data_IF_176198111603
#
_entry.id   IF_176198111603
#
_cell.length_a   1.000
_cell.length_b   1.000
_cell.length_c   1.000
_cell.angle_alpha   90.00
_cell.angle_beta   90.00
_cell.angle_gamma   90.00
#
_symmetry.space_group_name_H-M   'P 1'
#
loop_
_entity.id
_entity.type
_entity.pdbx_description
1 polymer ?
#
# COMPACT_ATOMS: atom_id res chain seq x y z
N UNK A 1 10.72 -23.29 -5.86
CA UNK A 1 9.28 -22.89 -5.30
C UNK A 1 9.73 -22.30 -4.20
N UNK A 2 8.67 -21.12 -3.60
CA UNK A 2 8.54 -20.46 -2.62
C UNK A 2 7.30 -20.35 -1.88
N UNK A 3 7.50 -20.60 -0.91
CA UNK A 3 6.38 -20.40 0.12
C UNK A 3 6.22 -19.39 1.15
N UNK A 4 5.10 -18.56 1.26
CA UNK A 4 5.08 -17.34 1.71
C UNK A 4 3.93 -17.58 2.60
N UNK A 5 3.63 -16.61 3.56
CA UNK A 5 2.96 -16.10 4.44
C UNK A 5 2.39 -14.88 4.09
N UNK A 6 1.03 -15.68 3.41
CA UNK A 6 0.41 -13.95 2.85
C UNK A 6 -0.58 -13.54 3.72
N UNK A 7 -0.71 -12.02 3.68
CA UNK A 7 -1.75 -11.00 4.41
C UNK A 7 -2.31 -10.64 3.23
N UNK A 8 -3.76 -10.45 3.60
CA UNK A 8 -4.68 -9.96 2.78
C UNK A 8 -5.52 -9.16 3.99
N UNK A 9 -6.58 -8.07 2.94
CA UNK A 9 -7.76 -7.37 3.61
C UNK A 9 -9.19 -8.38 3.29
N UNK A 10 -9.72 -8.56 4.35
CA UNK A 10 -10.56 -9.67 4.16
C UNK A 10 -11.56 -8.81 4.37
N UNK A 11 -13.15 -9.17 4.30
CA UNK A 11 -14.66 -8.51 4.17
C UNK A 11 -14.44 -7.58 5.64
N UNK A 12 -15.38 -6.61 5.29
CA UNK A 12 -15.19 -5.50 6.50
C UNK A 12 -13.62 -5.00 7.23
N UNK A 13 -12.91 -5.02 6.37
CA UNK A 13 -11.46 -4.58 6.81
C UNK A 13 -10.49 -5.33 7.58
N UNK A 14 -11.21 -6.69 7.47
CA UNK A 14 -10.81 -7.44 8.70
C UNK A 14 -9.11 -7.98 8.05
N UNK A 15 -8.38 -8.43 9.13
CA UNK A 15 -7.34 -8.94 8.28
C UNK A 15 -7.05 -10.09 8.24
N UNK A 16 -6.83 -10.58 6.82
CA UNK A 16 -6.85 -11.84 6.51
C UNK A 16 -5.47 -12.61 6.33
N UNK A 17 -5.46 -14.21 6.87
CA UNK A 17 -3.91 -14.58 6.37
C UNK A 17 -4.29 -15.93 5.26
N UNK A 18 -3.61 -16.66 4.52
CA UNK A 18 -3.47 -17.57 3.81
C UNK A 18 -2.17 -17.55 3.22
N UNK A 19 -1.94 -19.15 3.03
CA UNK A 19 -0.46 -19.66 2.64
C UNK A 19 -0.66 -20.21 1.14
N UNK A 20 0.72 -19.16 0.29
CA UNK A 20 1.03 -18.97 -0.83
C UNK A 20 2.08 -19.74 -0.94
N UNK A 21 1.98 -20.91 -1.83
CA UNK A 21 3.14 -21.43 -2.78
C UNK A 21 2.90 -20.75 -4.12
N UNK A 22 3.96 -20.61 -4.36
CA UNK A 22 4.06 -20.11 -5.66
C UNK A 22 5.81 -20.95 -6.69
N UNK A 23 5.14 -21.57 -7.62
CA UNK A 23 6.15 -22.31 -8.60
C UNK A 23 6.43 -22.20 -9.97
N UNK A 24 7.65 -22.80 -10.72
CA UNK A 24 7.38 -22.18 -11.95
C UNK A 24 8.65 -23.12 -12.29
N UNK A 25 8.51 -24.17 -13.07
CA UNK A 25 10.05 -25.55 -13.46
C UNK A 25 10.51 -25.18 -14.57
N UNK A 26 10.25 -24.39 -15.33
CA UNK A 26 11.38 -23.42 -16.36
C UNK A 26 10.51 -21.96 -16.60
N UNK A 27 10.84 -21.56 -17.65
CA UNK A 27 10.53 -20.49 -18.52
C UNK A 27 9.87 -20.69 -19.70
N UNK A 28 9.56 -22.11 -19.89
CA UNK A 28 8.37 -22.27 -20.62
C UNK A 28 6.89 -22.99 -19.82
N UNK A 29 7.23 -22.78 -19.00
CA UNK A 29 5.74 -23.15 -18.17
C UNK A 29 5.13 -22.11 -17.31
N UNK A 30 4.14 -22.31 -17.34
CA UNK A 30 3.40 -20.87 -16.17
C UNK A 30 3.46 -21.33 -14.97
N UNK A 31 3.38 -19.96 -14.73
CA UNK A 31 3.67 -20.01 -13.15
C UNK A 31 2.13 -20.69 -11.97
N UNK A 32 2.74 -21.30 -11.57
CA UNK A 32 1.64 -22.03 -10.27
C UNK A 32 1.19 -21.34 -9.11
N UNK A 33 0.39 -20.95 -8.54
CA UNK A 33 0.00 -20.30 -7.64
C UNK A 33 -1.19 -21.10 -6.52
N UNK A 34 -0.29 -21.99 -5.34
CA UNK A 34 -1.09 -22.45 -4.91
C UNK A 34 -1.64 -21.37 -3.49
N UNK A 35 -3.13 -21.16 -3.45
CA UNK A 35 -3.78 -20.51 -2.41
C UNK A 35 -4.71 -21.48 -1.29
N UNK A 36 -4.01 -21.27 -0.24
CA UNK A 36 -4.13 -22.27 0.88
C UNK A 36 -4.81 -21.45 1.93
N UNK A 37 -6.07 -21.70 2.93
CA UNK A 37 -6.89 -21.84 3.45
C UNK A 37 -5.71 -22.24 4.94
N UNK A 38 -5.55 -21.34 5.69
CA UNK A 38 -4.70 -21.98 7.12
C UNK A 38 -5.66 -23.23 8.10
N UNK A 39 -5.35 -23.37 8.52
CA UNK A 39 -6.19 -24.53 9.33
C UNK A 39 -6.44 -23.84 10.72
N UNK A 40 -7.04 -23.61 11.09
CA UNK A 40 -7.94 -22.83 12.40
C UNK A 40 -7.92 -21.22 12.22
N UNK A 41 -7.93 -21.05 11.05
CA UNK A 41 -8.54 -19.64 10.50
C UNK A 41 -9.93 -19.37 10.47
N UNK A 42 -10.87 -18.15 10.55
CA UNK A 42 -11.86 -18.08 11.00
C UNK A 42 -12.63 -16.81 10.58
N UNK A 43 -11.26 -16.18 9.79
CA UNK A 43 -11.59 -14.87 8.78
C UNK A 43 -12.26 -14.71 7.70
N UNK A 44 -12.47 -14.03 6.46
CA UNK A 44 -12.98 -14.32 5.32
C UNK A 44 -11.61 -15.05 4.74
N UNK A 45 -12.58 -15.86 4.04
CA UNK A 45 -11.83 -17.44 3.68
C UNK A 45 -11.03 -16.83 2.39
N UNK A 46 -10.39 -17.72 1.56
CA UNK A 46 -9.35 -17.71 0.54
C UNK A 46 -10.26 -17.73 -0.89
N UNK A 47 -11.70 -18.01 -0.85
CA UNK A 47 -12.48 -18.39 -2.16
C UNK A 47 -13.26 -16.51 -1.89
N UNK A 48 -13.53 -16.31 -0.68
CA UNK A 48 -13.93 -14.95 -0.96
C UNK A 48 -13.03 -13.36 -0.94
N UNK A 49 -11.93 -13.61 -0.79
CA UNK A 49 -10.71 -13.19 -1.10
C UNK A 49 -10.15 -12.74 -2.56
N UNK A 50 -10.02 -14.17 -3.02
CA UNK A 50 -9.55 -14.27 -4.10
C UNK A 50 -8.60 -13.77 -5.17
N UNK A 51 -9.77 -12.72 -5.71
CA UNK A 51 -9.38 -11.52 -6.21
C UNK A 51 -8.54 -10.04 -5.69
N UNK A 52 -8.82 -9.90 -4.19
CA UNK A 52 -7.66 -9.25 -3.36
C UNK A 52 -6.32 -9.68 -3.19
N UNK A 53 -6.85 -11.08 -3.07
CA UNK A 53 -5.14 -11.89 -3.04
C UNK A 53 -4.13 -11.67 -4.10
N UNK A 54 -4.92 -12.42 -5.09
CA UNK A 54 -4.68 -12.39 -6.42
C UNK A 54 -3.89 -10.83 -6.57
N UNK A 55 -4.63 -9.27 -6.91
CA UNK A 55 -4.22 -8.55 -7.26
C UNK A 55 -3.16 -8.15 -6.20
N UNK A 56 -2.61 -8.60 -4.93
CA UNK A 56 -1.48 -7.84 -4.06
C UNK A 56 -0.45 -8.68 -4.74
N UNK A 57 -1.04 -10.18 -5.33
CA UNK A 57 0.10 -11.41 -4.99
C UNK A 57 1.10 -10.50 -6.70
N UNK A 58 0.48 -10.61 -7.45
CA UNK A 58 0.81 -10.11 -8.58
C UNK A 58 1.57 -8.86 -8.80
N UNK A 59 0.95 -7.75 -8.22
CA UNK A 59 1.82 -6.46 -7.77
C UNK A 59 3.31 -7.15 -7.62
N UNK A 60 3.11 -7.72 -6.34
CA UNK A 60 4.25 -7.96 -5.87
C UNK A 60 5.41 -9.21 -7.07
N UNK A 61 4.81 -9.79 -7.31
CA UNK A 61 5.28 -10.71 -8.34
C UNK A 61 5.93 -9.59 -9.93
N UNK A 62 4.73 -8.38 -10.19
CA UNK A 62 5.63 -7.36 -11.46
C UNK A 62 6.31 -6.50 -10.94
N UNK A 63 6.45 -5.78 -9.46
CA UNK A 63 7.63 -5.19 -9.08
C UNK A 63 8.69 -5.53 -8.45
N UNK A 64 8.93 -7.13 -9.04
CA UNK A 64 10.25 -7.95 -8.74
C UNK A 64 10.54 -7.99 -7.18
N UNK A 65 9.54 -8.18 -6.57
CA UNK A 65 9.65 -8.26 -4.86
C UNK A 65 9.92 -9.75 -4.69
N UNK A 66 9.76 -10.77 -5.61
CA UNK A 66 9.50 -12.41 -5.90
C UNK A 66 10.47 -12.51 -6.87
N UNK A 67 11.99 -12.72 -6.62
CA UNK A 67 12.81 -12.50 -7.64
C UNK A 67 12.68 -14.13 -8.42
N UNK A 68 12.91 -14.08 -9.68
CA UNK A 68 13.06 -14.90 -10.88
C UNK A 68 11.43 -15.13 -11.25
N UNK A 69 10.78 -14.34 -10.78
CA UNK A 69 9.26 -14.47 -11.44
C UNK A 69 8.65 -12.74 -12.20
N UNK A 70 8.37 -12.84 -13.58
CA UNK A 70 7.96 -12.18 -14.10
C UNK A 70 6.38 -12.51 -14.99
N UNK A 71 5.64 -11.50 -14.78
CA UNK A 71 4.37 -11.35 -15.67
C UNK A 71 4.53 -10.77 -17.17
N UNK A 72 4.14 -11.04 -18.17
CA UNK A 72 4.17 -10.40 -19.80
C UNK A 72 3.79 -9.02 -19.52
N UNK A 73 3.88 -8.29 -20.02
CA UNK A 73 3.63 -6.74 -20.32
C UNK A 73 2.08 -6.05 -21.00
N UNK A 74 1.40 -7.56 -21.51
CA UNK A 74 0.08 -7.84 -21.76
C UNK A 74 -0.72 -7.70 -20.62
N UNK A 75 -0.18 -8.08 -19.45
CA UNK A 75 -0.84 -8.42 -18.31
C UNK A 75 -0.78 -7.06 -17.36
N UNK A 76 -0.33 -5.66 -17.99
CA UNK A 76 -0.50 -4.76 -17.66
C UNK A 76 -1.17 -3.61 -18.31
N UNK A 77 -2.13 -3.02 -17.96
CA UNK A 77 -3.33 -2.05 -18.58
C UNK A 77 -3.25 -0.77 -17.79
N UNK A 78 -3.15 0.25 -18.96
CA UNK A 78 -3.60 1.90 -18.28
C UNK A 78 -4.89 1.96 -18.17
N UNK A 79 -5.51 2.22 -16.63
CA UNK A 79 -6.72 2.49 -16.53
C UNK A 79 -6.97 3.58 -15.61
N UNK A 80 -7.81 5.14 -16.54
CA UNK A 80 -8.08 6.27 -15.73
C UNK A 80 -8.66 5.66 -14.28
N UNK A 81 -8.17 6.73 -13.42
CA UNK A 81 -8.29 7.05 -12.14
C UNK A 81 -10.13 7.03 -12.08
N UNK A 82 -10.84 6.77 -11.29
CA UNK A 82 -12.21 6.45 -11.27
C UNK A 82 -12.58 7.85 -11.11
N UNK A 83 -11.76 9.17 -11.04
CA UNK A 83 -12.09 10.90 -10.30
C UNK A 83 -11.80 11.04 -11.87
N UNK A 84 -11.03 10.65 -12.78
CA UNK A 84 -11.09 11.75 -14.06
C UNK A 84 -12.10 11.96 -14.64
N UNK A 85 -12.06 13.53 -14.88
CA UNK A 85 -13.18 13.92 -15.56
C UNK A 85 -12.69 14.46 -16.81
N UNK A 86 -13.62 14.52 -17.45
CA UNK A 86 -13.38 15.31 -19.19
C UNK A 86 -12.24 16.09 -19.86
N UNK A 87 -12.05 17.12 -18.86
CA UNK A 87 -11.10 17.71 -18.88
C UNK A 87 -9.60 17.08 -18.87
N UNK A 88 -9.83 16.73 -17.78
CA UNK A 88 -8.34 16.08 -17.26
C UNK A 88 -8.14 15.05 -18.50
N UNK A 89 -9.03 14.35 -19.46
CA UNK A 89 -8.65 13.38 -20.52
C UNK A 89 -7.89 14.16 -21.56
N UNK A 90 -7.99 15.19 -21.85
CA UNK A 90 -8.03 16.58 -22.82
C UNK A 90 -6.79 16.80 -22.80
N UNK A 91 -6.61 17.20 -21.31
CA UNK A 91 -5.31 17.31 -20.82
C UNK A 91 -4.18 16.50 -21.63
N UNK A 92 -4.60 14.88 -21.41
CA UNK A 92 -3.79 14.02 -21.29
C UNK A 92 -3.48 13.76 -23.24
N UNK A 93 -4.90 14.19 -23.58
CA UNK A 93 -4.51 14.05 -25.54
C UNK A 93 -3.62 15.20 -25.61
N UNK A 94 -3.59 16.18 -24.99
CA UNK A 94 -2.77 17.38 -25.50
C UNK A 94 -0.96 17.43 -25.03
N UNK A 95 -0.61 16.96 -24.33
CA UNK A 95 0.21 16.21 -23.67
C UNK A 95 0.37 15.06 -22.93
N UNK A 96 0.52 13.60 -23.38
CA UNK A 96 0.43 12.60 -23.14
C UNK A 96 1.51 12.04 -21.65
N UNK A 97 2.82 12.58 -22.51
CA UNK A 97 4.18 12.29 -21.49
C UNK A 97 4.07 12.91 -20.61
N UNK A 98 3.08 14.14 -20.24
CA UNK A 98 3.29 14.91 -18.93
C UNK A 98 2.29 14.58 -18.19
N UNK A 99 1.06 14.06 -18.62
CA UNK A 99 -0.38 14.12 -17.70
C UNK A 99 -0.58 12.48 -17.77
N UNK A 100 -0.24 11.60 -18.39
CA UNK A 100 -0.26 10.36 -18.95
C UNK A 100 -0.91 9.41 -17.35
N UNK A 101 0.07 9.47 -16.62
CA UNK A 101 0.45 8.82 -15.45
C UNK A 101 -0.29 9.30 -14.51
N UNK A 102 -0.38 10.64 -14.22
CA UNK A 102 -1.27 11.37 -13.54
C UNK A 102 -3.02 11.25 -13.30
N UNK A 103 -3.25 10.41 -14.20
CA UNK A 103 -4.85 10.50 -14.26
C UNK A 103 -4.56 8.82 -14.62
N UNK A 104 -4.06 7.92 -15.25
CA UNK A 104 -4.00 6.80 -15.19
C UNK A 104 -2.91 5.90 -14.04
N UNK A 105 -3.30 5.24 -13.74
CA UNK A 105 -2.40 3.81 -13.37
C UNK A 105 -1.82 2.79 -14.12
N UNK A 106 -0.87 2.14 -14.33
CA UNK A 106 -0.83 0.67 -14.31
C UNK A 106 -1.75 -0.22 -13.66
N UNK A 107 -2.72 -0.70 -13.76
CA UNK A 107 -3.10 -1.55 -13.33
C UNK A 107 -3.27 -3.23 -13.79
N UNK A 108 -3.17 -3.84 -13.14
CA UNK A 108 -2.97 -5.74 -13.67
C UNK A 108 -4.10 -6.01 -14.02
N UNK A 109 -4.55 -6.43 -15.53
CA UNK A 109 -5.75 -7.45 -15.90
C UNK A 109 -5.64 -8.36 -15.18
N UNK A 110 -6.67 -9.19 -14.30
CA UNK A 110 -6.32 -10.15 -13.61
C UNK A 110 -7.07 -11.04 -14.66
N UNK A 111 -7.72 -11.11 -15.67
CA UNK A 111 -7.91 -11.99 -17.05
C UNK A 111 -6.69 -12.74 -17.44
N UNK A 112 -5.83 -11.89 -17.79
CA UNK A 112 -4.46 -11.65 -18.81
C UNK A 112 -3.94 -12.73 -18.16
N UNK A 113 -3.52 -11.91 -16.32
CA UNK A 113 -2.86 -12.66 -15.70
C UNK A 113 -3.36 -14.25 -15.28
N UNK A 114 -4.30 -14.24 -15.13
CA UNK A 114 -5.05 -15.84 -15.07
C UNK A 114 -4.61 -16.17 -16.29
N UNK A 115 -4.27 -16.09 -17.16
CA UNK A 115 -4.35 -16.99 -18.81
C UNK A 115 -2.67 -16.89 -18.54
N UNK A 116 -2.24 -16.29 -17.97
CA UNK A 116 -0.43 -16.95 -17.99
C UNK A 116 -0.13 -17.62 -16.63
N UNK A 117 -1.10 -17.74 -15.33
CA UNK A 117 -0.93 -18.49 -14.09
C UNK A 117 -2.12 -20.00 -13.98
N UNK A 118 -1.54 -20.50 -13.69
CA UNK A 118 -2.61 -21.55 -13.04
C UNK A 118 -2.68 -21.48 -11.43
N UNK A 119 -3.92 -20.64 -11.28
CA UNK A 119 -3.92 -20.81 -9.56
C UNK A 119 -4.44 -22.06 -9.55
N UNK A 120 -4.78 -22.74 -8.17
CA UNK A 120 -5.44 -23.59 -7.35
C UNK A 120 -5.50 -22.66 -5.83
N UNK A 121 -6.89 -23.29 -5.79
CA UNK A 121 -7.08 -22.82 -4.22
C UNK A 121 -7.22 -24.26 -3.52
N UNK A 122 -6.76 -24.22 -2.69
CA UNK A 122 -6.49 -25.39 -1.67
C UNK A 122 -7.31 -25.39 0.00
N UNK A 123 -8.22 -25.88 0.24
CA UNK A 123 -8.54 -26.20 1.38
C UNK A 123 -8.15 -27.79 2.22
N UNK A 124 -6.76 -27.42 2.92
CA UNK A 124 -6.19 -28.77 3.56
C UNK A 124 -7.60 -29.60 4.53
N UNK A 125 -7.16 -31.12 4.53
CA UNK A 125 -7.68 -31.81 5.50
C UNK A 125 -8.15 -31.05 6.96
N UNK A 126 -9.32 -30.79 7.30
CA UNK A 126 -9.58 -30.56 8.46
C UNK A 126 -9.90 -28.79 8.71
N UNK A 127 -10.09 -28.18 7.34
CA UNK A 127 -10.54 -26.85 7.30
C UNK A 127 -12.00 -26.77 6.95
N UNK A 128 -12.57 -25.67 7.12
CA UNK A 128 -14.56 -25.70 7.38
C UNK A 128 -14.76 -27.24 7.36
N UNK A 129 -15.91 -27.33 6.35
CA UNK A 129 -16.60 -28.89 7.18
C UNK A 129 -15.87 -29.88 5.90
N UNK A 130 -14.31 -29.72 5.55
CA UNK A 130 -14.05 -30.04 5.09
C UNK A 130 -13.25 -31.76 6.19
N UNK A 131 -13.54 -32.45 6.89
CA UNK A 131 -12.90 -33.00 7.95
C UNK A 131 -12.17 -34.21 7.18
N UNK A 132 -12.32 -34.64 5.78
CA UNK A 132 -11.72 -36.04 5.51
C UNK A 132 -10.86 -35.99 4.30
N UNK A 133 -10.44 -35.09 3.43
CA UNK A 133 -9.91 -35.10 2.13
C UNK A 133 -9.73 -33.75 2.39
N UNK A 134 -8.60 -33.40 1.90
CA UNK A 134 -7.90 -32.00 1.16
C UNK A 134 -8.83 -31.87 -0.45
N UNK A 135 -9.37 -30.18 -0.21
CA UNK A 135 -9.59 -30.42 -1.39
C UNK A 135 -9.00 -29.03 -1.87
N UNK A 136 -9.19 -28.71 -3.27
CA UNK A 136 -8.78 -28.12 -4.07
C UNK A 136 -9.82 -28.06 -5.29
N UNK A 137 -9.28 -26.87 -5.86
CA UNK A 137 -10.18 -26.30 -7.35
C UNK A 137 -9.10 -25.57 -8.12
N UNK A 138 -8.80 -25.80 -9.50
CA UNK A 138 -8.48 -24.57 -9.85
C UNK A 138 -9.82 -23.81 -10.38
N UNK A 139 -9.06 -22.61 -10.06
CA UNK A 139 -9.62 -21.04 -10.35
C UNK A 139 -8.94 -20.48 -11.28
N UNK A 140 -10.40 -20.02 -12.23
CA UNK A 140 -9.79 -18.70 -13.07
C UNK A 140 -10.37 -17.41 -13.24
N UNK A 141 -10.35 -16.18 -13.88
CA UNK A 141 -11.18 -14.96 -13.91
C UNK A 141 -11.83 -15.02 -15.32
N UNK A 142 -13.27 -14.84 -15.25
CA UNK A 142 -13.83 -14.45 -16.54
C UNK A 142 -13.63 -13.22 -17.34
N UNK A 143 -13.54 -13.03 -17.83
CA UNK A 143 -14.00 -11.70 -19.09
C UNK A 143 -14.58 -10.59 -18.14
N UNK A 144 -15.69 -11.02 -17.59
CA UNK A 144 -16.41 -10.13 -17.16
C UNK A 144 -15.88 -9.76 -15.30
N UNK A 145 -14.66 -9.90 -15.03
CA UNK A 145 -13.83 -10.05 -13.81
C UNK A 145 -13.89 -11.12 -12.82
N UNK A 146 -15.19 -11.89 -12.88
CA UNK A 146 -15.77 -12.49 -11.93
C UNK A 146 -14.91 -14.19 -11.68
N UNK A 147 -14.78 -14.04 -10.10
CA UNK A 147 -13.67 -15.98 -10.41
C UNK A 147 -15.11 -16.83 -10.68
N UNK A 148 -14.36 -17.54 -11.08
CA UNK A 148 -15.16 -19.69 -11.56
C UNK A 148 -14.01 -20.32 -11.07
N UNK A 149 -15.15 -21.68 -10.45
CA UNK A 149 -14.03 -22.51 -10.32
C UNK A 149 -14.16 -24.14 -10.98
N UNK A 150 -13.41 -23.96 -11.19
CA UNK A 150 -13.44 -25.70 -12.71
C UNK A 150 -13.20 -26.80 -12.13
N UNK A 151 -13.32 -26.87 -10.60
CA UNK A 151 -13.34 -28.51 -10.01
C UNK A 151 -11.37 -28.64 -9.82
N UNK A 152 -11.68 -29.85 -9.50
CA UNK A 152 -10.62 -30.46 -8.91
C UNK A 152 -9.14 -30.72 -10.28
N UNK A 153 -8.01 -29.84 -10.02
CA UNK A 153 -6.81 -30.20 -11.19
C UNK A 153 -6.46 -31.74 -11.59
N UNK A 154 -6.77 -32.24 -12.71
CA UNK A 154 -6.10 -33.78 -12.81
C UNK A 154 -4.36 -33.64 -12.47
N UNK A 155 -3.93 -34.56 -12.54
CA UNK A 155 -2.08 -34.41 -12.81
C UNK A 155 -1.91 -34.13 -13.96
N UNK A 156 -2.40 -34.66 -14.99
CA UNK A 156 -2.35 -34.09 -16.45
C UNK A 156 -1.99 -32.26 -16.60
N UNK A 157 -3.13 -31.99 -16.11
CA UNK A 157 -3.48 -30.59 -16.70
C UNK A 157 -2.19 -30.13 -15.61
N UNK A 158 -1.71 -30.10 -14.74
CA UNK A 158 -1.00 -29.62 -13.74
C UNK A 158 0.40 -30.05 -14.27
N UNK A 159 1.09 -30.62 -14.91
CA UNK A 159 2.07 -31.46 -15.59
C UNK A 159 2.22 -30.65 -16.65
N UNK A 160 0.98 -30.74 -17.36
CA UNK A 160 1.32 -29.96 -18.62
C UNK A 160 2.12 -28.88 -18.76
N UNK A 161 0.99 -27.79 -17.83
CA UNK A 161 0.97 -26.35 -17.45
C UNK A 161 2.39 -26.12 -16.80
N UNK A 162 2.62 -26.89 -15.82
CA UNK A 162 3.87 -26.80 -14.70
C UNK A 162 5.09 -27.11 -14.94
N UNK A 163 5.08 -28.44 -15.66
CA UNK A 163 5.86 -29.57 -15.72
C UNK A 163 5.89 -30.10 -14.38
N UNK A 164 5.21 -29.51 -13.09
CA UNK A 164 5.10 -30.72 -11.68
C UNK A 164 4.29 -31.43 -11.84
N UNK A 165 4.27 -32.39 -11.15
CA UNK A 165 3.10 -33.26 -10.27
C UNK A 165 2.54 -32.80 -9.20
N UNK A 166 1.10 -32.87 -9.22
CA UNK A 166 -0.04 -32.50 -8.47
C UNK A 166 0.31 -32.79 -7.15
N UNK A 167 1.30 -33.87 -6.76
CA UNK A 167 1.77 -34.45 -5.45
C UNK A 167 2.84 -33.41 -4.90
N UNK A 168 3.54 -32.87 -5.85
CA UNK A 168 5.12 -31.89 -6.01
C UNK A 168 4.78 -30.72 -5.26
N UNK A 169 3.52 -30.14 -5.40
CA UNK A 169 3.15 -28.79 -5.54
C UNK A 169 2.50 -29.05 -4.10
N UNK A 170 1.97 -29.92 -3.42
CA UNK A 170 0.92 -30.05 -1.73
C UNK A 170 2.10 -30.48 -0.69
N UNK A 171 2.70 -29.84 -0.16
CA UNK A 171 3.22 -30.37 0.98
C UNK A 171 1.66 -31.15 1.76
N UNK A 172 2.92 -32.47 2.31
CA UNK A 172 1.48 -32.48 3.42
C UNK A 172 1.84 -32.38 4.59
N UNK A 173 2.62 -31.49 4.88
CA UNK A 173 2.71 -30.57 6.14
C UNK A 173 1.67 -29.84 6.90
N UNK A 174 0.75 -29.90 7.72
CA UNK A 174 -0.42 -29.26 8.12
C UNK A 174 -0.37 -27.72 8.33
N UNK A 175 -0.34 -26.82 7.73
CA UNK A 175 -0.08 -25.31 7.93
C UNK A 175 -1.07 -24.75 9.07
N UNK A 176 -0.83 -25.10 9.91
CA UNK A 176 -1.47 -24.29 11.16
C UNK A 176 -0.32 -22.89 11.81
N UNK A 177 -1.95 -21.93 11.60
CA UNK A 177 -1.78 -20.75 12.23
C UNK A 177 -0.65 -20.54 13.14
N UNK A 178 -0.91 -21.71 14.34
CA UNK A 178 0.00 -21.77 15.08
C UNK A 178 1.25 -22.07 15.57
N UNK A 179 1.95 -22.79 14.62
CA UNK A 179 3.29 -23.48 14.06
C UNK A 179 3.80 -22.67 13.47
N UNK A 180 3.82 -21.42 12.78
CA UNK A 180 4.61 -20.34 11.77
C UNK A 180 4.70 -19.76 13.24
N UNK A 181 4.19 -19.52 14.29
CA UNK A 181 4.93 -18.65 15.60
C UNK A 181 6.14 -19.23 15.91
N UNK A 182 6.87 -20.44 15.89
CA UNK A 182 7.29 -21.68 16.58
C UNK A 182 8.81 -20.83 15.18
N UNK A 183 8.23 -21.07 14.65
CA UNK A 183 9.43 -21.37 13.02
C UNK A 183 10.30 -20.55 12.67
N UNK A 184 9.62 -18.77 13.26
CA UNK A 184 10.76 -17.91 12.97
C UNK A 184 11.84 -17.60 14.18
N UNK A 185 11.92 -18.69 15.03
CA UNK A 185 12.80 -18.49 16.46
C UNK A 185 14.23 -19.13 15.85
N UNK A 186 13.60 -19.97 15.40
CA UNK A 186 14.75 -21.35 15.07
C UNK A 186 15.77 -21.07 13.75
N UNK A 187 15.03 -20.33 12.93
CA UNK A 187 15.95 -19.90 11.56
C UNK A 187 17.00 -19.15 11.74
N UNK A 188 17.53 -18.30 12.43
CA UNK A 188 18.45 -17.31 13.03
C UNK A 188 19.26 -17.79 14.19
N UNK A 189 20.40 -18.98 13.09
CA UNK A 189 21.37 -19.23 13.67
C UNK A 189 22.45 -18.31 14.84
N UNK A 190 22.13 -18.20 15.98
CA UNK A 190 23.32 -17.59 16.86
C UNK A 190 22.55 -17.95 17.98
N UNK A 191 23.89 -18.89 18.42
CA UNK A 191 24.14 -19.54 19.96
C UNK A 191 24.47 -18.03 21.09
N UNK A 192 23.17 -18.18 21.81
CA UNK A 192 23.23 -17.04 23.00
C UNK A 192 23.65 -17.99 24.06
N UNK A 193 24.98 -17.52 24.50
CA UNK A 193 25.59 -17.47 25.72
C UNK A 193 24.24 -17.24 26.42
N UNK A 194 24.43 -18.09 27.79
CA UNK A 194 23.37 -17.93 28.92
C UNK A 194 24.01 -16.75 29.61
N UNK A 195 23.79 -15.68 29.43
CA UNK A 195 23.88 -14.11 30.24
C UNK A 195 22.02 -14.03 30.92
N UNK A 196 22.06 -13.60 32.09
CA UNK A 196 20.88 -13.73 32.79
C UNK A 196 19.62 -12.99 32.26
N UNK A 197 18.81 -13.81 32.41
CA UNK A 197 17.12 -13.63 31.97
C UNK A 197 17.31 -11.82 32.46
N UNK A 198 16.55 -10.78 31.16
CA UNK A 198 16.48 -10.30 31.22
C UNK A 198 14.71 -10.17 31.10
N UNK A 199 14.04 -9.56 32.44
CA UNK A 199 12.29 -9.91 32.46
C UNK A 199 11.96 -9.66 31.32
N UNK A 200 12.11 -9.78 30.43
CA UNK A 200 11.22 -9.74 29.27
C UNK A 200 10.03 -9.16 29.34
N UNK A 201 9.20 -8.85 30.40
CA UNK A 201 7.47 -8.47 30.36
C UNK A 201 7.87 -6.93 29.97
N UNK A 202 7.33 -6.62 28.81
CA UNK A 202 7.40 -5.01 28.17
C UNK A 202 8.66 -4.38 27.36
N UNK A 203 8.56 -5.43 26.18
CA UNK A 203 9.43 -4.42 25.25
C UNK A 203 8.75 -3.13 24.54
N UNK A 204 8.55 -1.92 25.12
CA UNK A 204 8.22 -0.80 25.22
C UNK A 204 8.77 -0.09 23.63
N UNK A 205 8.41 -0.27 22.28
CA UNK A 205 8.80 0.00 21.52
C UNK A 205 8.37 1.54 21.42
N UNK A 206 9.23 2.49 21.35
CA UNK A 206 8.82 4.00 20.84
C UNK A 206 8.81 3.90 19.52
N UNK A 207 7.71 4.37 18.74
CA UNK A 207 7.46 4.03 17.06
C UNK A 207 8.23 5.57 16.73
N UNK A 208 8.63 5.86 15.75
CA UNK A 208 8.49 7.77 15.11
C UNK A 208 8.47 7.38 13.81
N UNK A 209 7.80 7.65 13.11
CA UNK A 209 7.43 6.52 11.45
C UNK A 209 8.31 8.22 10.79
N UNK A 210 8.16 9.44 11.34
CA UNK A 210 8.49 10.70 10.68
C UNK A 210 9.89 10.54 10.71
N UNK A 211 10.76 9.98 11.51
CA UNK A 211 12.24 9.75 11.52
C UNK A 211 12.52 8.73 10.75
N UNK A 212 12.05 7.49 10.83
CA UNK A 212 11.82 6.03 10.13
C UNK A 212 12.11 6.55 7.94
N UNK A 213 10.96 7.65 8.10
CA UNK A 213 10.52 7.66 6.75
C UNK A 213 12.10 8.95 6.26
N UNK A 214 12.29 9.66 7.26
CA UNK A 214 13.61 10.74 6.64
C UNK A 214 15.04 10.28 6.69
N UNK A 215 14.85 9.23 7.67
CA UNK A 215 16.07 8.25 7.52
C UNK A 215 16.29 7.66 6.64
N UNK A 216 14.84 6.56 5.79
CA UNK A 216 15.40 5.33 5.21
C UNK A 216 14.92 5.67 3.73
N UNK A 217 13.86 6.37 3.56
CA UNK A 217 13.11 6.86 2.06
C UNK A 217 14.11 7.27 1.34
N UNK A 218 15.41 7.95 1.69
CA UNK A 218 16.44 8.80 0.51
C UNK A 218 17.10 7.61 -0.45
N UNK A 219 17.67 6.39 0.77
CA UNK A 219 18.12 5.36 0.40
C UNK A 219 17.20 4.30 -0.46
N UNK A 220 16.44 4.13 -0.57
CA UNK A 220 15.46 3.26 -1.25
C UNK A 220 14.96 4.28 -2.19
N UNK A 221 14.97 5.57 -2.67
CA UNK A 221 15.13 6.29 -4.10
C UNK A 221 16.14 5.85 -4.72
N UNK A 222 17.38 6.32 -4.16
CA UNK A 222 18.84 5.58 -4.69
C UNK A 222 18.57 4.61 -5.30
N UNK A 223 18.15 3.76 -4.50
CA UNK A 223 18.27 2.11 -4.71
C UNK A 223 17.30 1.95 -5.98
N UNK A 224 15.98 2.25 -6.16
CA UNK A 224 15.25 2.46 -7.02
C UNK A 224 15.36 2.83 -8.06
N UNK A 225 15.90 4.01 -7.81
CA UNK A 225 17.05 4.85 -9.93
C UNK A 225 17.70 4.00 -9.86
N UNK A 226 18.44 3.17 -9.71
CA UNK A 226 19.94 2.56 -9.65
C UNK A 226 19.31 1.44 -10.34
N UNK A 227 18.30 0.41 -9.44
CA UNK A 227 17.58 -0.98 -9.97
C UNK A 227 17.01 -0.46 -11.50
N UNK A 228 16.05 0.83 -11.57
CA UNK A 228 15.06 0.69 -12.86
C UNK A 228 16.34 1.55 -13.85
N UNK A 229 17.17 1.54 -14.34
CA UNK A 229 18.09 2.08 -15.32
C UNK A 229 17.97 3.27 -15.55
N UNK A 230 17.21 4.08 -14.71
CA UNK A 230 16.56 5.42 -15.36
C UNK A 230 17.91 6.73 -15.15
N UNK A 231 18.52 6.92 -16.15
CA UNK A 231 19.38 8.26 -15.67
C UNK A 231 18.59 9.58 -15.01
N UNK A 232 19.65 9.98 -14.44
CA UNK A 232 19.88 11.02 -13.87
C UNK A 232 18.71 12.51 -14.39
N UNK A 233 17.52 12.76 -13.59
CA UNK A 233 16.56 13.43 -13.97
C UNK A 233 15.03 12.13 -14.76
N UNK A 234 15.10 11.50 -14.99
CA UNK A 234 13.55 10.77 -15.64
C UNK A 234 13.06 9.88 -14.46
N UNK A 235 12.15 10.18 -14.24
CA UNK A 235 11.22 9.13 -13.75
C UNK A 235 11.22 8.65 -12.55
N UNK A 236 11.19 8.85 -11.12
CA UNK A 236 10.29 8.34 -9.90
C UNK A 236 9.18 9.12 -10.31
N UNK A 237 7.81 8.39 -9.82
CA UNK A 237 6.31 8.93 -9.87
C UNK A 237 6.23 9.29 -8.14
N UNK A 238 4.85 9.87 -7.71
CA UNK A 238 4.49 10.38 -6.87
C UNK A 238 4.02 8.76 -5.98
N UNK A 239 3.27 7.90 -6.95
CA UNK A 239 3.23 6.52 -6.70
C UNK A 239 4.25 5.51 -6.29
N UNK A 240 5.48 5.72 -7.00
CA UNK A 240 6.62 4.82 -6.53
C UNK A 240 7.20 5.37 -5.09
N UNK A 241 7.00 6.64 -4.90
CA UNK A 241 7.46 7.21 -3.64
C UNK A 241 6.34 6.48 -2.36
N UNK A 242 4.94 6.82 -2.78
CA UNK A 242 3.76 6.07 -1.92
C UNK A 242 4.57 4.99 -1.50
N UNK A 243 4.80 3.64 -2.41
CA UNK A 243 4.82 2.54 -2.88
C UNK A 243 6.61 2.29 -1.52
N UNK A 244 7.49 2.99 -1.79
CA UNK A 244 8.48 2.85 -1.18
C UNK A 244 8.55 2.78 0.49
N UNK A 245 7.33 4.54 0.44
CA UNK A 245 6.79 4.37 2.07
C UNK A 245 5.96 3.37 2.82
N UNK A 246 5.26 3.01 1.75
CA UNK A 246 4.51 1.75 2.57
C UNK A 246 5.75 0.58 2.19
N UNK A 247 6.64 0.36 2.06
CA UNK A 247 7.56 -0.51 1.95
C UNK A 247 7.99 -0.23 3.74
N UNK A 248 8.52 0.95 3.51
CA UNK A 248 8.73 1.63 5.10
C UNK A 248 7.81 1.48 6.10
N UNK A 249 6.86 1.82 5.94
CA UNK A 249 5.82 1.30 7.12
C UNK A 249 5.43 -0.08 7.15
N UNK A 250 5.32 -0.96 6.11
CA UNK A 250 5.14 -2.46 6.42
C UNK A 250 6.13 -3.20 7.56
N UNK A 251 7.50 -2.46 7.17
CA UNK A 251 8.32 -2.96 8.13
C UNK A 251 8.74 -2.70 9.84
N UNK A 252 8.52 -1.21 9.80
CA UNK A 252 8.70 -0.51 10.80
C UNK A 252 7.43 -0.56 11.75
N UNK A 253 6.42 -0.56 11.29
CA UNK A 253 5.11 -0.74 12.11
C UNK A 253 4.98 -2.46 12.81
N UNK A 254 4.63 -2.32 14.13
CA UNK A 254 4.30 -3.64 14.55
C UNK A 254 3.37 -4.23 14.26
N UNK A 255 1.85 -3.54 14.07
CA UNK A 255 0.93 -3.85 12.96
C UNK A 255 0.48 -3.27 12.09
N UNK A 256 0.16 -3.94 11.03
CA UNK A 256 -0.06 -3.30 9.76
C UNK A 256 -1.54 -2.21 9.37
N UNK A 257 -2.66 -3.22 10.50
CA UNK A 257 -3.45 -2.13 10.76
C UNK A 257 -3.62 -1.03 11.28
N UNK A 258 -2.11 -0.07 11.52
CA UNK A 258 -1.73 0.66 11.95
C UNK A 258 -1.57 2.25 10.66
N UNK A 259 -2.19 1.29 9.64
CA UNK A 259 -1.37 2.38 8.30
C UNK A 259 -2.15 1.72 7.32
N UNK A 260 -2.57 2.41 5.97
CA UNK A 260 -3.20 2.06 4.88
C UNK A 260 -2.52 3.40 4.07
N UNK A 261 -2.52 2.66 2.21
CA UNK A 261 -2.11 3.41 1.45
C UNK A 261 -3.37 3.58 0.25
N UNK A 262 -4.36 3.85 0.77
CA UNK A 262 -5.94 4.49 0.22
C UNK A 262 -7.12 4.13 1.34
N UNK A 263 -7.42 5.15 2.00
CA UNK A 263 -8.04 5.54 2.26
C UNK A 263 -9.08 7.00 1.62
N UNK A 264 -9.99 5.49 1.36
CA UNK A 264 -11.35 6.29 1.00
C UNK A 264 -12.14 6.86 1.77
N UNK A 265 -11.98 8.62 1.59
CA UNK A 265 -12.20 9.73 3.04
C UNK A 265 -13.87 9.35 2.32
N UNK A 266 -14.81 9.09 3.30
CA UNK A 266 -16.13 8.37 3.25
C UNK A 266 -16.98 9.87 3.08
N UNK A 267 -18.26 9.40 2.81
CA UNK A 267 -19.70 10.24 2.68
C UNK A 267 -19.50 10.82 3.89
N UNK A 268 -19.29 11.07 4.93
CA UNK A 268 -19.38 11.31 6.13
C UNK A 268 -18.60 12.92 6.20
N UNK A 269 -17.72 13.32 5.69
CA UNK A 269 -17.36 14.60 5.81
C UNK A 269 -17.90 15.71 4.66
N UNK A 270 -19.21 14.95 4.51
CA UNK A 270 -19.86 15.95 3.47
C UNK A 270 -19.74 16.42 2.54
N UNK A 271 -18.51 15.80 1.65
CA UNK A 271 -18.14 16.08 0.61
C UNK A 271 -18.43 15.48 -0.86
N UNK A 272 -19.72 15.17 -0.58
CA UNK A 272 -20.70 14.42 -1.36
C UNK A 272 -21.36 15.74 -2.17
N UNK A 273 -20.87 16.47 -3.43
CA UNK A 273 -21.52 17.24 -4.00
C UNK A 273 -22.47 15.98 -4.75
N UNK A 274 -24.03 16.07 -5.06
CA UNK A 274 -24.74 15.01 -5.90
C UNK A 274 -24.29 14.16 -7.33
N UNK A 275 -23.04 14.17 -7.78
CA UNK A 275 -22.10 13.68 -8.69
C UNK A 275 -21.16 13.56 -8.04
N UNK A 276 -20.39 13.69 -7.34
CA UNK A 276 -19.29 13.60 -6.76
C UNK A 276 -18.91 12.42 -6.45
N UNK A 277 -17.17 11.77 -6.68
CA UNK A 277 -16.64 10.68 -6.54
C UNK A 277 -16.02 10.49 -5.00
N UNK A 278 -15.93 9.78 -3.82
CA UNK A 278 -15.27 9.39 -3.33
C UNK A 278 -13.51 10.25 -3.04
N UNK A 279 -12.94 11.26 -2.59
CA UNK A 279 -11.69 11.32 -2.81
C UNK A 279 -10.53 10.38 -1.80
N UNK A 280 -9.59 9.99 -2.16
CA UNK A 280 -8.93 9.46 -1.62
C UNK A 280 -7.22 10.37 -0.89
N UNK A 281 -6.89 9.85 0.01
CA UNK A 281 -5.71 10.31 0.40
C UNK A 281 -4.74 9.14 0.29
N UNK A 282 -3.30 9.40 -0.03
CA UNK A 282 -2.10 8.94 -0.56
C UNK A 282 -1.75 7.94 0.60
N UNK A 283 -1.67 7.91 2.03
CA UNK A 283 -1.16 7.34 3.04
C UNK A 283 -2.13 7.91 4.47
N UNK A 284 -2.56 6.72 5.02
CA UNK A 284 -3.07 7.10 6.10
C UNK A 284 -2.61 6.55 7.81
N UNK A 285 -2.40 7.28 8.46
CA UNK A 285 -2.11 6.05 10.14
C UNK A 285 -2.97 6.25 11.10
N UNK A 286 -3.23 5.36 11.48
CA UNK A 286 -4.01 4.87 12.71
C UNK A 286 -3.31 4.74 13.93
N UNK A 287 -3.77 5.09 14.93
CA UNK A 287 -3.05 5.19 16.81
C UNK A 287 -3.62 3.79 16.93
N UNK A 288 -2.94 3.13 17.68
CA UNK A 288 -3.20 1.57 18.27
C UNK A 288 -4.69 1.69 19.40
N UNK A 289 -5.73 1.29 18.64
CA UNK A 289 -6.49 0.91 19.06
C UNK A 289 -7.68 1.90 18.61
N UNK A 290 -7.63 2.50 17.76
CA UNK A 290 -8.40 3.49 17.35
C UNK A 290 -8.85 3.82 15.90
N UNK A 291 -10.27 3.71 16.07
CA UNK A 291 -10.92 3.68 14.15
C UNK A 291 -10.60 4.36 13.40
N UNK A 292 -10.35 6.26 14.29
CA UNK A 292 -10.35 7.05 13.50
C UNK A 292 -9.16 7.18 12.91
N UNK A 293 -8.65 8.04 11.61
CA UNK A 293 -7.11 8.37 11.45
C UNK A 293 -6.82 9.30 12.62
N UNK A 294 -5.45 8.87 12.60
CA UNK A 294 -4.54 9.98 13.29
C UNK A 294 -4.01 10.47 12.77
N UNK A 295 -3.22 10.44 11.40
CA UNK A 295 -2.36 10.84 10.54
C UNK A 295 -2.78 10.93 9.37
N UNK A 296 -3.19 11.87 8.43
CA UNK A 296 -3.32 11.82 6.99
C UNK A 296 -2.16 12.27 6.36
N UNK A 297 -1.42 12.34 5.38
CA UNK A 297 -0.20 12.11 4.15
C UNK A 297 -0.64 12.28 2.68
N UNK A 298 -0.12 13.62 2.69
CA UNK A 298 -0.24 13.36 1.28
C UNK A 298 1.29 13.22 0.54
N UNK A 299 1.23 12.61 -0.50
CA UNK A 299 2.67 12.50 -1.11
C UNK A 299 3.13 13.55 -2.28
N UNK A 300 4.39 14.37 -2.22
CA UNK A 300 4.38 15.41 -3.52
C UNK A 300 5.74 15.18 -3.75
N UNK A 301 6.16 14.84 -5.56
CA UNK A 301 7.40 14.79 -5.83
C UNK A 301 7.65 16.32 -6.49
N UNK A 302 8.95 17.14 -6.15
CA UNK A 302 9.63 18.14 -7.03
C UNK A 302 10.19 17.73 -7.99
N UNK A 303 10.39 18.30 -8.97
CA UNK A 303 11.31 18.64 -9.49
C UNK A 303 11.96 20.11 -9.90
N UNK A 304 13.30 20.28 -9.97
CA UNK A 304 13.55 21.54 -10.22
C UNK A 304 13.09 22.59 -11.10
N UNK A 305 12.94 24.03 -11.07
CA UNK A 305 11.74 24.36 -12.00
C UNK A 305 10.12 24.03 -11.87
N UNK A 306 9.49 23.12 -11.48
CA UNK A 306 8.00 23.14 -11.74
C UNK A 306 7.11 22.71 -10.77
N UNK A 307 6.60 22.80 -9.98
CA UNK A 307 6.01 22.34 -8.63
C UNK A 307 4.06 22.84 -9.43
N UNK A 308 3.58 21.99 -9.84
CA UNK A 308 2.05 21.65 -10.08
C UNK A 308 1.31 22.75 -9.67
N UNK A 309 1.16 23.98 -9.24
CA UNK A 309 0.99 24.92 -8.28
C UNK A 309 -0.69 24.41 -8.07
N UNK A 310 -1.54 24.55 -8.94
CA UNK A 310 -3.35 24.13 -9.03
C UNK A 310 -3.57 22.77 -8.25
N UNK A 311 -2.36 21.29 -8.52
CA UNK A 311 -2.89 20.55 -7.46
C UNK A 311 -2.47 20.54 -6.35
N UNK A 312 -1.11 20.67 -6.18
CA UNK A 312 -0.80 21.06 -4.83
C UNK A 312 -1.87 22.16 -4.32
N UNK A 313 -2.59 22.79 -4.72
CA UNK A 313 -3.38 24.05 -3.58
C UNK A 313 -4.89 22.94 -3.52
N UNK A 314 -4.98 22.13 -4.64
CA UNK A 314 -5.76 20.86 -4.12
C UNK A 314 -6.01 20.34 -3.37
N UNK A 315 -4.06 19.43 -3.22
CA UNK A 315 -4.18 18.99 -1.64
C UNK A 315 -4.24 19.32 -0.45
N UNK A 316 -3.68 20.92 -0.53
CA UNK A 316 -3.27 21.64 0.50
C UNK A 316 -5.22 22.17 1.11
N UNK A 317 -5.82 21.89 0.31
CA UNK A 317 -7.42 22.37 0.31
C UNK A 317 -7.83 21.43 1.03
N UNK A 318 -7.32 19.84 0.96
CA UNK A 318 -7.97 19.00 1.03
C UNK A 318 -7.27 17.88 2.35
N UNK A 319 -6.44 18.47 3.00
CA UNK A 319 -5.65 18.60 4.33
C UNK A 319 -5.95 19.58 5.13
N UNK A 320 -6.15 20.56 5.16
CA UNK A 320 -7.12 21.27 6.23
C UNK A 320 -8.23 21.30 6.46
N UNK A 321 -9.34 20.41 5.61
CA UNK A 321 -10.35 20.05 5.95
C UNK A 321 -9.64 18.61 6.32
N UNK A 322 -9.17 17.81 6.42
CA UNK A 322 -8.64 16.59 7.07
C UNK A 322 -8.15 16.95 8.46
N UNK A 323 -7.49 17.82 9.15
CA UNK A 323 -7.04 18.88 10.14
C UNK A 323 -8.75 19.29 10.64
N UNK A 324 -9.80 19.85 10.00
CA UNK A 324 -10.73 20.74 10.95
C UNK A 324 -11.90 19.88 11.11
N UNK A 325 -12.07 18.42 10.08
CA UNK A 325 -13.45 18.13 10.35
C UNK A 325 -13.13 16.86 11.18
N UNK A 326 -11.92 15.75 10.54
CA UNK A 326 -11.33 14.42 11.00
C UNK A 326 -10.70 14.90 12.50
N UNK A 327 -10.11 15.86 13.15
CA UNK A 327 -9.10 16.37 13.48
C UNK A 327 -7.96 15.28 14.03
N UNK A 328 -7.30 14.90 12.53
CA UNK A 328 -6.58 14.37 12.20
C UNK A 328 -5.29 14.83 12.21
N UNK A 329 -4.14 14.71 12.15
CA UNK A 329 -2.83 15.48 11.87
C UNK A 329 -3.04 15.55 10.30
N UNK A 330 -2.23 16.90 9.96
CA UNK A 330 -2.65 16.15 8.32
C UNK A 330 -1.03 16.86 7.97
N UNK A 331 -0.27 16.02 6.69
CA UNK A 331 0.97 16.24 6.36
C UNK A 331 1.28 16.35 4.77
N UNK A 332 2.25 17.14 4.22
CA UNK A 332 2.67 16.71 2.88
C UNK A 332 4.26 16.24 3.21
N UNK A 333 4.42 15.04 2.55
CA UNK A 333 5.66 14.03 2.28
C UNK A 333 6.40 14.88 0.92
N UNK A 334 7.36 15.53 1.08
CA UNK A 334 7.73 16.41 -0.28
C UNK A 334 9.16 15.35 -0.61
N UNK A 335 8.87 14.64 -1.90
CA UNK A 335 10.52 14.26 -2.33
C UNK A 335 10.76 14.75 -3.56
N UNK A 336 12.45 14.90 -3.60
CA UNK A 336 12.87 15.67 -4.65
C UNK A 336 14.05 16.17 -4.89
N UNK A 337 14.69 16.59 -5.90
CA UNK A 337 16.00 17.42 -5.25
C UNK A 337 15.98 18.77 -4.62
N UNK A 338 17.08 18.63 -3.43
CA UNK A 338 17.38 19.82 -2.54
C UNK A 338 16.58 21.58 -3.10
N UNK A 339 17.00 21.60 -4.01
CA UNK A 339 16.25 23.19 -5.08
C UNK A 339 15.25 23.00 -5.27
N UNK A 340 14.52 22.05 -5.40
CA UNK A 340 12.73 21.96 -5.64
C UNK A 340 12.60 21.69 -4.23
N UNK A 341 12.71 21.14 -3.41
CA UNK A 341 12.51 21.58 -1.92
C UNK A 341 12.75 22.67 -1.51
N UNK A 342 13.63 23.57 -1.56
CA UNK A 342 13.61 24.80 -1.23
C UNK A 342 12.65 25.47 -1.93
N UNK A 343 12.72 25.38 -3.42
CA UNK A 343 11.31 25.94 -4.07
C UNK A 343 9.96 25.93 -3.56
N UNK A 344 9.89 24.79 -3.30
CA UNK A 344 8.69 24.33 -2.28
C UNK A 344 8.58 24.98 -0.83
N UNK A 345 9.50 25.09 -0.09
CA UNK A 345 9.31 25.41 1.46
C UNK A 345 9.11 27.05 0.56
N UNK A 346 9.95 27.94 -0.26
CA UNK A 346 9.09 29.26 -0.46
C UNK A 346 7.86 29.67 -1.04
N UNK A 347 7.04 28.65 -1.72
CA UNK A 347 5.40 28.24 -1.88
C UNK A 347 4.72 28.47 -0.89
N UNK A 348 5.73 27.53 0.45
CA UNK A 348 4.88 27.57 1.78
C UNK A 348 5.23 27.78 2.57
N UNK A 349 4.65 29.11 2.97
CA UNK A 349 4.93 30.31 4.61
C UNK A 349 4.29 29.33 5.47
N UNK A 350 5.09 29.84 6.66
CA UNK A 350 4.47 29.85 7.74
C UNK A 350 2.75 29.65 8.40
N UNK A 351 2.24 31.01 8.02
CA UNK A 351 1.04 31.61 7.63
C UNK A 351 0.57 31.84 6.17
N UNK A 352 -0.56 32.18 5.87
CA UNK A 352 -1.17 32.37 4.84
C UNK A 352 -2.41 32.32 4.79
N UNK A 353 -3.73 33.04 3.60
CA UNK A 353 -5.11 33.44 3.71
C UNK A 353 -4.89 31.93 2.77
N UNK A 354 -6.44 31.45 2.97
CA UNK A 354 -6.92 30.53 1.78
C UNK A 354 -6.99 31.23 0.53
N UNK A 355 -7.33 32.39 0.51
CA UNK A 355 -7.62 33.37 -0.84
C UNK A 355 -6.81 33.31 -1.43
N UNK A 356 -5.51 32.85 -1.44
CA UNK A 356 -3.91 33.32 -1.93
C UNK A 356 -3.97 31.73 -2.59
N UNK A 357 -5.09 30.79 -2.57
CA UNK A 357 -4.89 29.53 -3.30
C UNK A 357 -5.63 29.52 -4.48
N UNK A 358 -5.31 28.68 -5.56
CA UNK A 358 -5.99 28.84 -6.88
C UNK A 358 -6.84 27.32 -6.39
N UNK A 359 -7.84 27.52 -5.60
CA UNK A 359 -8.72 26.29 -5.41
C UNK A 359 -9.95 25.89 -6.54
N UNK A 360 -10.25 24.69 -6.91
CA UNK A 360 -11.47 24.43 -7.61
C UNK A 360 -12.52 25.32 -6.65
N UNK A 361 -13.68 25.80 -7.30
CA UNK A 361 -14.92 26.11 -6.69
C UNK A 361 -15.62 24.90 -5.58
N UNK A 362 -15.22 23.58 -5.74
CA UNK A 362 -15.76 22.61 -4.72
C UNK A 362 -15.25 23.16 -2.98
N UNK A 363 -13.16 23.06 -3.21
CA UNK A 363 -13.02 22.80 -2.23
C UNK A 363 -12.90 24.67 -1.45
N UNK A 364 -13.24 25.63 -2.50
CA UNK A 364 -13.46 26.96 -1.94
C UNK A 364 -14.75 27.03 -1.55
N UNK A 365 -15.69 26.43 -1.69
CA UNK A 365 -17.11 26.14 -0.84
C UNK A 365 -16.94 25.71 0.56
N UNK A 366 -16.35 24.37 0.17
CA UNK A 366 -15.82 23.44 1.75
C UNK A 366 -15.15 24.51 2.44
N UNK A 367 -14.25 24.53 2.53
CA UNK A 367 -13.23 25.40 3.06
C UNK A 367 -14.26 26.46 3.52
N UNK A 368 -14.73 27.68 3.24
CA UNK A 368 -15.69 28.51 3.27
C UNK A 368 -16.50 28.17 4.26
N UNK A 369 -16.93 26.84 4.08
CA UNK A 369 -18.42 26.26 5.05
C UNK A 369 -18.20 25.85 6.30
N UNK A 370 -16.89 25.53 6.16
CA UNK A 370 -16.17 25.40 7.55
C UNK A 370 -15.20 26.13 8.42
N UNK A 371 -15.53 27.07 8.07
CA UNK A 371 -14.91 28.75 8.67
C UNK A 371 -13.12 28.05 8.54
N UNK A 372 -13.11 27.84 7.85
CA UNK A 372 -11.26 27.60 6.75
C UNK A 372 -10.84 28.80 6.27
N UNK A 373 -10.25 30.02 6.75
CA UNK A 373 -10.05 31.01 5.94
C UNK A 373 -8.37 31.39 5.57
N UNK A 374 -7.76 30.17 6.66
CA UNK A 374 -6.34 30.41 6.93
C UNK A 374 -5.68 29.41 6.92
N UNK A 375 -3.97 28.57 6.37
CA UNK A 375 -3.20 28.14 6.63
C UNK A 375 -2.18 28.61 7.23
N UNK A 376 -2.08 27.03 8.02
CA UNK A 376 -0.47 27.04 8.68
C UNK A 376 -0.04 26.10 8.43
N UNK A 377 1.11 26.34 8.38
CA UNK A 377 2.26 25.16 7.93
C UNK A 377 3.45 25.01 8.82
N UNK A 378 4.29 24.08 9.03
CA UNK A 378 5.27 23.91 9.50
C UNK A 378 6.36 22.38 9.49
N UNK A 379 7.61 23.09 8.53
CA UNK A 379 8.20 22.17 8.16
C UNK A 379 8.30 20.82 9.91
N UNK A 380 8.27 20.23 9.49
CA UNK A 380 8.70 18.91 10.71
C UNK A 380 10.11 18.42 10.67
N UNK A 381 10.58 18.10 9.60
CA UNK A 381 11.75 17.45 9.32
C UNK A 381 12.20 17.59 7.85
N UNK A 382 13.51 17.09 7.65
CA UNK A 382 13.89 16.98 6.48
C UNK A 382 15.28 15.66 6.45
N UNK A 383 15.80 14.94 5.86
CA UNK A 383 16.41 14.14 5.59
C UNK A 383 18.10 14.93 5.52
N UNK A 384 19.07 14.29 5.89
CA UNK A 384 20.52 14.75 6.00
C UNK A 384 20.98 15.33 4.38
N UNK A 385 20.56 14.74 3.48
CA UNK A 385 21.01 15.21 2.25
C UNK A 385 19.81 16.06 1.62
N UNK A 386 18.81 16.62 1.98
CA UNK A 386 17.58 17.30 1.47
C UNK A 386 17.01 16.83 0.76
N UNK A 387 16.59 15.52 0.51
CA UNK A 387 16.18 15.07 -0.71
C UNK A 387 14.70 14.70 -0.36
N UNK A 388 14.39 14.28 0.77
CA UNK A 388 12.86 14.52 1.74
C UNK A 388 12.70 15.62 2.68
N UNK A 389 11.30 15.81 2.55
CA UNK A 389 10.67 16.86 3.70
C UNK A 389 9.64 16.65 4.18
N UNK A 390 9.09 16.85 5.15
CA UNK A 390 7.71 16.71 5.73
C UNK A 390 7.43 18.08 6.42
N UNK A 391 5.92 18.43 6.27
CA UNK A 391 5.86 19.34 6.48
C UNK A 391 4.29 18.96 6.84
N UNK A 392 4.05 19.48 7.91
CA UNK A 392 2.59 19.81 8.96
C UNK A 392 1.67 20.97 8.24
N UNK A 393 0.09 20.85 7.95
CA UNK A 393 -0.48 21.49 7.65
C UNK A 393 -1.57 21.67 8.64
N UNK A 394 -2.24 22.85 9.22
CA UNK A 394 -3.37 22.72 10.27
C UNK A 394 -4.18 24.38 9.48
N UNK A 395 -5.25 24.02 9.94
CA UNK A 395 -6.26 25.06 9.75
C UNK A 395 -6.10 25.88 11.03
N UNK A 396 -5.62 25.67 11.83
CA UNK A 396 -5.51 27.03 13.29
C UNK A 396 -4.13 26.40 13.85
N UNK A 397 -3.86 27.81 14.54
CA UNK A 397 -2.19 27.70 14.76
C UNK A 397 -1.85 26.34 15.97
N UNK A 398 -3.21 26.50 17.20
CA UNK A 398 -2.91 25.57 18.22
C UNK A 398 -2.31 23.90 17.69
N UNK A 399 -3.54 23.96 16.83
CA UNK A 399 -3.15 22.49 15.83
C UNK A 399 -1.80 21.82 15.20
N UNK A 400 -1.07 23.56 14.37
CA UNK A 400 0.02 23.48 14.24
C UNK A 400 1.48 23.21 15.17
N UNK A 401 1.45 23.74 16.71
CA UNK A 401 1.90 23.64 17.39
C UNK A 401 1.84 22.39 18.57
N UNK A 402 0.64 21.59 18.57
CA UNK A 402 0.65 20.33 19.49
C UNK A 402 1.80 19.28 19.05
N UNK A 403 2.79 19.40 19.67
CA UNK A 403 3.84 18.02 19.20
C UNK A 403 3.06 16.62 19.43
N UNK A 404 2.29 16.37 18.74
CA UNK A 404 1.70 14.66 18.66
C UNK A 404 2.41 14.25 17.68
N UNK A 405 4.05 14.59 17.67
CA UNK A 405 5.14 13.52 16.54
C UNK A 405 4.77 12.22 17.02
N UNK A 406 4.30 11.51 16.44
CA UNK A 406 4.36 10.52 16.26
C UNK A 406 4.90 9.17 16.98
N UNK A 407 4.97 9.43 18.51
CA UNK A 407 5.28 8.31 19.06
C UNK A 407 4.20 7.70 19.71
N UNK A 408 3.98 6.49 19.15
CA UNK A 408 3.03 5.32 19.86
C UNK A 408 4.18 4.29 20.85
N UNK A 409 3.24 4.09 21.71
CA UNK A 409 4.23 3.10 23.15
C UNK A 409 3.27 2.18 22.65
N UNK A 410 3.75 1.30 21.82
CA UNK A 410 2.88 -0.54 21.94
C UNK A 410 3.11 -1.04 23.47
N UNK A 411 2.39 -1.94 23.82
CA UNK A 411 3.05 -2.58 25.27
C UNK A 411 2.16 -4.26 24.46
N UNK A 412 2.87 -4.86 23.94
CA UNK A 412 2.93 -6.36 24.00
C UNK A 412 2.72 -7.23 24.75
N UNK A 413 0.62 -7.08 25.47
CA UNK A 413 0.76 -8.76 26.79
C UNK A 413 0.94 -9.77 25.99
N UNK A 414 1.25 -11.04 26.20
CA UNK A 414 1.43 -12.10 25.77
C UNK A 414 0.31 -12.41 26.36
N UNK A 415 -1.07 -12.70 25.44
CA UNK A 415 -2.14 -13.67 25.71
C UNK A 415 -2.03 -14.90 25.68
#
# INVERSE_FOLDING_TARGET
MKDIDFNFTGFHGTPGRCHIRIARKSANHKIVVVCSQYKNYYGTSVTNAMEIIARKLFNEIHNNNLYDLSLSERSVELVWHDDVNWFEKKLVELNENKYKYRFMSHTLNLHTVFDEVLWIERYPKGVCSFEFDDLYSVATIKESGFPEWKGRPTNELVKENTGYDIEELFLESDFDLKSTKESQIVNNGLTVSTEPLIDLNSIERNFEWIDDILKILPAKIISHEFDSGTKENEMLWEKDIQSLVGSIFNTCFPHRDLFDNEYAVSSKIGVANKSGSKKKCDLVIFSPGKKDPSSMVEVKRVVCSDVPYGAFCQDLGKLLLYSKLIKSNAYFLVCGEPDGINNFQELIREEFSVHKLKLSDEYSSLLKKNHIFTVFTKLVGSSRDGSVAIWKIAHDKDSIDRNNSARYVISEKNS
#
